data_IF_082016555217
#
_entry.id   IF_082016555217
#
_cell.length_a   1.000
_cell.length_b   1.000
_cell.length_c   1.000
_cell.angle_alpha   90.00
_cell.angle_beta   90.00
_cell.angle_gamma   90.00
#
_symmetry.space_group_name_H-M   'P 1'
#
loop_
_entity.id
_entity.type
_entity.pdbx_description
1 polymer ?
#
# COMPACT_ATOMS: atom_id res chain seq x y z
N UNK A 1 38.53 -13.62 -20.04
CA UNK A 1 38.18 -14.56 -19.43
C UNK A 1 36.92 -13.14 -18.30
N UNK A 2 35.86 -13.42 -17.94
CA UNK A 2 35.06 -12.34 -16.95
C UNK A 2 35.15 -13.24 -16.30
N UNK A 3 35.83 -13.47 -14.83
CA UNK A 3 36.09 -13.47 -13.43
C UNK A 3 36.47 -12.44 -12.45
N UNK A 4 35.85 -11.99 -11.48
CA UNK A 4 34.49 -12.63 -10.65
C UNK A 4 34.30 -11.57 -10.05
N UNK A 5 32.98 -11.15 -10.47
CA UNK A 5 32.11 -10.03 -9.20
C UNK A 5 31.92 -10.77 -7.94
N UNK A 6 32.09 -10.80 -7.29
CA UNK A 6 31.88 -11.36 -5.74
C UNK A 6 30.33 -11.38 -5.30
N UNK A 7 30.04 -12.11 -5.64
CA UNK A 7 28.85 -12.96 -5.33
C UNK A 7 28.13 -12.64 -3.94
N UNK A 8 27.57 -11.87 -4.40
CA UNK A 8 26.13 -11.62 -2.87
C UNK A 8 25.87 -12.30 -2.73
N UNK A 9 25.96 -12.79 -1.36
CA UNK A 9 25.28 -14.23 -0.38
C UNK A 9 23.88 -13.70 -0.82
N UNK A 10 23.50 -15.40 -0.78
CA UNK A 10 21.88 -15.52 -1.10
C UNK A 10 20.67 -14.50 -0.42
N UNK A 11 21.41 -14.51 1.01
CA UNK A 11 20.76 -13.48 1.75
C UNK A 11 20.36 -11.90 1.17
N UNK A 12 21.47 -11.92 0.90
CA UNK A 12 21.64 -10.41 0.61
C UNK A 12 20.45 -10.14 -1.02
N UNK A 13 20.32 -11.21 -2.15
CA UNK A 13 19.61 -11.19 -3.12
C UNK A 13 17.75 -10.95 -2.35
N UNK A 14 17.77 -11.64 -1.80
CA UNK A 14 16.57 -11.82 -1.38
C UNK A 14 15.85 -11.06 -0.14
N UNK A 15 16.35 -9.53 0.01
CA UNK A 15 16.37 -8.97 0.78
C UNK A 15 14.87 -8.01 0.41
N UNK A 16 15.61 -7.10 -0.43
CA UNK A 16 14.87 -6.32 -0.95
C UNK A 16 13.27 -6.92 -1.88
N UNK A 17 13.04 -7.82 -2.19
CA UNK A 17 11.71 -9.11 -2.49
C UNK A 17 11.26 -9.31 -1.53
N UNK A 18 11.86 -9.85 -0.31
CA UNK A 18 11.11 -10.03 0.91
C UNK A 18 10.92 -8.52 1.88
N UNK A 19 11.62 -7.39 1.41
CA UNK A 19 10.79 -6.21 2.33
C UNK A 19 9.73 -5.31 1.17
N UNK A 20 9.82 -5.77 0.39
CA UNK A 20 8.14 -5.91 -0.77
C UNK A 20 7.52 -6.73 -0.51
N UNK A 21 7.52 -7.89 -0.13
CA UNK A 21 6.43 -8.66 0.24
C UNK A 21 6.09 -8.26 1.64
N UNK A 22 6.84 -8.18 2.52
CA UNK A 22 6.40 -7.69 3.73
C UNK A 22 5.30 -6.04 4.08
N UNK A 23 6.22 -5.09 3.15
CA UNK A 23 5.89 -4.17 2.81
C UNK A 23 4.23 -3.86 2.23
N UNK A 24 4.03 -4.75 0.98
CA UNK A 24 3.27 -5.09 0.12
C UNK A 24 1.98 -6.10 1.03
N UNK A 25 2.38 -6.65 1.86
CA UNK A 25 1.68 -7.42 3.09
C UNK A 25 0.65 -6.87 4.38
N UNK A 26 2.03 -5.83 4.69
CA UNK A 26 1.47 -4.70 6.08
C UNK A 26 -0.06 -3.88 5.24
N UNK A 27 0.23 -3.42 4.42
CA UNK A 27 -0.72 -2.53 3.47
C UNK A 27 -1.95 -3.52 2.91
N UNK A 28 -1.75 -4.73 2.66
CA UNK A 28 -2.64 -5.58 2.01
C UNK A 28 -3.21 -6.06 3.02
N UNK A 29 -2.89 -6.01 4.42
CA UNK A 29 -3.73 -6.46 5.79
C UNK A 29 -4.24 -4.85 6.85
N UNK A 30 -3.56 -4.12 6.39
CA UNK A 30 -4.29 -3.17 7.03
C UNK A 30 -5.62 -2.43 6.14
N UNK A 31 -5.47 -2.09 4.99
CA UNK A 31 -6.15 -1.28 4.27
C UNK A 31 -8.03 -1.74 4.64
N UNK A 32 -8.08 -3.51 4.56
CA UNK A 32 -9.64 -4.02 4.19
C UNK A 32 -9.86 -3.88 5.86
N UNK A 33 -8.65 -4.51 6.46
CA UNK A 33 -9.07 -4.34 7.62
C UNK A 33 -9.91 -3.71 8.35
N UNK A 34 -8.88 -2.26 8.19
CA UNK A 34 -9.51 -0.84 8.72
C UNK A 34 -11.54 -0.76 8.92
N UNK A 35 -12.01 -1.06 8.32
CA UNK A 35 -13.23 -0.81 8.41
C UNK A 35 -14.01 -2.30 9.63
N UNK A 36 -13.51 -3.14 9.39
CA UNK A 36 -13.93 -3.97 10.19
C UNK A 36 -12.95 -3.97 11.70
N UNK A 37 -12.08 -3.73 11.70
CA UNK A 37 -11.32 -3.62 13.30
C UNK A 37 -12.72 -2.17 13.47
N UNK A 38 -12.72 -1.01 13.06
CA UNK A 38 -13.80 0.27 13.21
C UNK A 38 -15.24 -0.05 14.19
N UNK A 39 -15.52 -1.03 12.97
CA UNK A 39 -17.09 -1.71 13.15
C UNK A 39 -16.75 -2.75 14.72
N UNK A 40 -15.91 -3.43 14.53
CA UNK A 40 -15.90 -4.14 15.80
C UNK A 40 -15.00 -3.89 16.99
N UNK A 41 -14.52 -3.35 17.21
CA UNK A 41 -13.65 -2.65 18.07
C UNK A 41 -14.56 -1.69 18.92
N UNK A 42 -14.93 -0.73 18.36
CA UNK A 42 -15.42 0.54 18.44
C UNK A 42 -17.02 1.05 18.37
N UNK A 43 -17.76 -0.73 17.76
CA UNK A 43 -19.18 -0.42 17.37
C UNK A 43 -19.33 0.91 16.30
N UNK A 44 -18.46 0.94 15.70
CA UNK A 44 -18.90 2.27 14.95
C UNK A 44 -19.93 1.98 13.46
N UNK A 45 -20.52 2.88 13.39
CA UNK A 45 -21.63 2.31 12.38
C UNK A 45 -21.44 3.05 11.09
N UNK A 46 -21.75 2.53 9.94
CA UNK A 46 -20.93 2.70 8.61
C UNK A 46 -20.64 4.29 8.10
N UNK A 47 -22.12 4.78 8.72
CA UNK A 47 -20.96 6.61 8.66
C UNK A 47 -19.91 6.69 9.55
N UNK A 48 -20.17 6.73 10.55
CA UNK A 48 -18.92 6.46 11.50
C UNK A 48 -17.47 5.99 10.79
N UNK A 49 -17.84 4.85 10.13
CA UNK A 49 -16.50 4.33 9.44
C UNK A 49 -15.82 5.39 8.07
N UNK A 50 -17.00 5.79 7.74
CA UNK A 50 -16.71 6.96 6.47
C UNK A 50 -15.96 7.94 6.91
N UNK A 51 -16.14 8.06 7.93
CA UNK A 51 -15.73 9.73 8.16
C UNK A 51 -14.38 9.31 8.90
N UNK A 52 -14.08 8.37 9.58
CA UNK A 52 -12.95 8.21 10.31
C UNK A 52 -12.24 7.55 8.73
N UNK A 53 -12.63 6.90 8.26
CA UNK A 53 -11.73 6.59 6.71
C UNK A 53 -11.29 7.74 5.99
N UNK A 54 -12.29 8.89 5.68
CA UNK A 54 -12.37 9.87 5.41
C UNK A 54 -11.01 10.98 6.10
N UNK A 55 -11.06 10.91 7.26
CA UNK A 55 -9.94 11.70 7.99
C UNK A 55 -8.54 11.12 8.25
N UNK A 56 -9.04 9.60 8.26
CA UNK A 56 -7.23 8.75 8.22
C UNK A 56 -7.13 9.00 6.55
N UNK A 57 -7.72 9.02 5.98
CA UNK A 57 -6.79 8.97 4.23
C UNK A 57 -6.17 10.70 3.81
N UNK A 58 -7.18 11.50 4.40
CA UNK A 58 -6.89 12.81 4.51
C UNK A 58 -5.80 12.92 4.94
N UNK A 59 -5.58 12.54 6.17
CA UNK A 59 -4.24 12.81 7.16
C UNK A 59 -2.92 11.77 6.34
N UNK A 60 -2.75 11.00 5.79
CA UNK A 60 -2.00 9.74 4.82
C UNK A 60 -1.90 10.74 3.61
N UNK A 61 -2.55 11.27 3.03
CA UNK A 61 -2.27 11.91 1.87
C UNK A 61 -1.69 12.81 2.26
N UNK A 62 -1.69 14.30 3.26
CA UNK A 62 -0.87 14.94 3.49
C UNK A 62 0.63 14.69 4.19
N UNK A 63 0.38 13.52 4.77
CA UNK A 63 1.95 12.72 5.72
C UNK A 63 2.66 12.05 3.95
N UNK A 64 1.53 11.45 3.18
CA UNK A 64 2.75 11.23 1.69
C UNK A 64 2.94 12.19 0.89
N UNK A 65 3.11 13.71 1.10
CA UNK A 65 3.28 14.84 0.56
C UNK A 65 4.70 15.47 1.15
N UNK A 66 4.54 15.23 2.81
CA UNK A 66 5.27 15.97 3.96
C UNK A 66 6.08 15.25 4.12
N UNK A 67 6.53 13.91 4.25
CA UNK A 67 7.12 12.86 4.39
C UNK A 67 8.20 12.63 3.69
N UNK A 68 7.86 12.09 2.47
CA UNK A 68 8.74 11.77 1.55
C UNK A 68 9.80 13.24 0.88
N UNK A 69 9.06 14.31 1.11
CA UNK A 69 9.64 15.55 0.77
C UNK A 69 10.82 15.90 1.35
N UNK A 70 10.50 15.64 2.95
CA UNK A 70 11.54 15.37 3.99
C UNK A 70 12.94 14.64 3.85
N UNK A 71 12.48 12.93 3.84
CA UNK A 71 13.34 12.37 3.22
C UNK A 71 14.19 12.27 2.14
N UNK A 72 13.71 13.18 1.04
CA UNK A 72 14.46 13.45 -0.24
C UNK A 72 15.33 14.45 0.28
N UNK A 73 15.19 15.40 1.18
CA UNK A 73 15.74 16.34 0.83
C UNK A 73 17.39 15.97 2.01
N UNK A 74 16.98 15.00 2.56
CA UNK A 74 17.86 13.95 3.93
C UNK A 74 18.58 12.65 3.26
N UNK A 75 17.72 12.45 2.44
CA UNK A 75 18.35 11.05 1.62
C UNK A 75 18.34 10.09 2.81
N UNK A 76 17.05 10.18 3.62
CA UNK A 76 17.05 9.52 4.86
C UNK A 76 15.88 7.93 4.79
N UNK A 77 15.78 7.44 3.53
CA UNK A 77 14.70 6.80 3.22
C UNK A 77 14.76 5.21 3.99
N UNK A 78 15.83 4.58 4.68
CA UNK A 78 15.68 3.55 5.43
C UNK A 78 15.63 3.91 6.81
N UNK A 79 15.79 5.02 7.40
CA UNK A 79 15.50 5.77 9.23
C UNK A 79 13.86 5.97 8.79
N UNK A 80 13.39 5.93 7.30
CA UNK A 80 11.53 6.66 7.44
C UNK A 80 11.11 5.30 7.13
N UNK A 81 11.40 4.43 6.49
CA UNK A 81 11.16 2.95 6.29
C UNK A 81 11.12 2.39 7.74
N UNK A 82 12.11 2.04 8.50
CA UNK A 82 12.82 2.27 9.81
C UNK A 82 11.36 2.55 11.08
N UNK A 83 11.14 3.99 10.96
CA UNK A 83 9.89 4.70 11.69
C UNK A 83 8.62 4.24 11.17
N UNK A 84 8.55 4.34 9.91
CA UNK A 84 7.59 3.18 9.47
C UNK A 84 7.03 2.20 9.91
N UNK A 85 7.89 1.45 10.18
CA UNK A 85 7.57 0.12 10.93
C UNK A 85 7.07 0.02 12.26
N UNK A 86 7.71 1.23 13.13
CA UNK A 86 8.04 1.29 14.88
C UNK A 86 6.29 1.87 14.54
N UNK A 87 5.85 2.94 13.97
CA UNK A 87 4.72 3.60 13.88
C UNK A 87 3.24 3.11 13.74
N UNK A 88 3.72 1.09 12.98
CA UNK A 88 2.69 0.48 12.73
C UNK A 88 2.62 -0.31 14.11
N UNK A 89 3.56 -0.65 14.88
CA UNK A 89 3.70 -1.00 15.92
C UNK A 89 2.61 -0.21 17.44
N UNK A 90 3.19 0.99 17.06
CA UNK A 90 2.64 2.53 18.04
C UNK A 90 0.94 2.26 17.78
N UNK A 91 0.61 2.16 16.35
CA UNK A 91 -0.45 2.35 15.92
C UNK A 91 -1.71 0.98 16.71
N UNK A 92 -0.50 -0.24 16.27
CA UNK A 92 -1.67 -1.35 16.91
C UNK A 92 -1.64 -1.20 18.02
N UNK A 93 -0.62 -0.85 19.03
CA UNK A 93 -1.21 -0.74 20.45
C UNK A 93 -2.04 0.38 20.95
N UNK A 94 -2.08 1.59 20.20
CA UNK A 94 -2.78 2.63 20.49
C UNK A 94 -4.52 1.98 19.79
N UNK A 95 -4.91 1.60 19.10
CA UNK A 95 -5.78 0.65 18.39
C UNK A 95 -6.31 -0.18 20.01
N UNK A 96 -5.24 -1.05 20.29
CA UNK A 96 -5.83 -1.92 21.70
C UNK A 96 -5.84 -1.39 22.66
N UNK A 97 -5.18 -0.49 22.87
CA UNK A 97 -5.72 0.58 24.53
C UNK A 97 -6.48 1.59 24.40
N UNK A 98 -7.11 2.24 23.28
CA UNK A 98 -7.71 3.11 23.12
C UNK A 98 -9.52 2.53 23.02
N UNK A 99 -10.69 3.17 23.94
CA UNK A 99 -11.91 2.25 24.19
C UNK A 99 -12.94 3.42 22.98
N UNK A 100 -12.52 4.61 22.47
CA UNK A 100 -13.03 5.24 22.02
C UNK A 100 -12.90 5.41 20.58
N UNK A 101 -13.98 6.11 19.41
CA UNK A 101 -13.49 5.97 18.21
C UNK A 101 -13.15 7.39 17.95
N UNK A 102 -13.14 8.50 18.48
CA UNK A 102 -12.43 9.67 18.04
C UNK A 102 -10.69 9.68 18.33
N UNK A 103 -10.53 8.79 19.53
CA UNK A 103 -9.11 8.45 19.74
C UNK A 103 -8.37 7.40 19.07
N UNK A 104 -9.42 6.58 18.92
CA UNK A 104 -9.13 5.67 17.18
C UNK A 104 -8.62 6.39 16.14
N UNK A 105 -9.69 7.47 15.83
CA UNK A 105 -9.33 8.25 14.61
C UNK A 105 -7.94 8.98 14.15
N UNK A 106 -7.98 9.88 15.59
CA UNK A 106 -6.49 10.16 15.89
C UNK A 106 -5.04 9.39 15.64
N UNK A 107 -5.48 8.38 16.43
CA UNK A 107 -4.08 7.81 16.20
C UNK A 107 -4.41 6.64 14.99
N UNK A 108 -4.94 6.70 14.22
CA UNK A 108 -4.99 6.49 12.94
C UNK A 108 -4.50 7.17 12.10
N UNK A 109 -4.84 8.86 11.90
CA UNK A 109 -4.14 9.73 11.28
C UNK A 109 -2.93 10.09 11.57
N UNK A 110 -2.20 10.22 13.43
CA UNK A 110 -1.09 10.12 13.49
C UNK A 110 -0.52 9.71 12.98
N UNK A 111 -0.62 7.95 13.64
CA UNK A 111 0.31 6.87 13.89
C UNK A 111 0.33 6.35 12.08
N UNK A 112 -1.16 6.22 12.05
CA UNK A 112 -1.20 5.24 10.50
C UNK A 112 -0.74 5.29 9.00
N UNK A 113 -1.69 6.96 9.30
CA UNK A 113 -0.91 7.77 7.74
C UNK A 113 0.66 7.56 7.59
N UNK A 114 1.59 7.90 8.50
CA UNK A 114 3.16 7.93 7.92
C UNK A 114 3.42 6.07 8.46
N UNK A 115 2.95 5.29 8.97
CA UNK A 115 2.72 3.99 9.10
C UNK A 115 2.30 3.49 7.27
N UNK A 116 1.70 3.80 6.70
CA UNK A 116 1.40 3.80 5.57
C UNK A 116 2.65 3.86 4.39
N UNK A 117 3.66 4.43 4.44
CA UNK A 117 4.32 4.94 3.71
C UNK A 117 5.82 4.07 3.35
N UNK A 118 5.22 2.79 4.12
CA UNK A 118 6.90 1.74 3.78
C UNK A 118 7.08 1.21 2.40
N UNK A 119 6.27 1.05 1.63
CA UNK A 119 6.27 0.77 0.00
C UNK A 119 6.95 2.03 -1.25
N UNK A 120 6.50 2.99 -0.72
CA UNK A 120 6.71 4.23 -1.16
C UNK A 120 8.02 4.77 -0.72
N UNK A 121 8.71 4.51 0.45
CA UNK A 121 9.99 4.51 1.49
C UNK A 121 10.75 3.34 0.44
N UNK A 122 9.97 2.23 0.10
CA UNK A 122 10.95 0.86 0.05
C UNK A 122 11.35 1.55 -1.98
N UNK A 123 10.19 2.11 -2.34
CA UNK A 123 10.42 2.51 -3.71
C UNK A 123 11.38 3.40 -3.71
N UNK A 124 11.58 4.59 -2.83
CA UNK A 124 12.03 5.98 -2.81
C UNK A 124 13.94 5.46 -2.83
N UNK A 125 13.89 4.32 -1.45
CA UNK A 125 15.36 3.48 -1.49
C UNK A 125 15.90 3.21 -2.62
N UNK A 126 15.14 2.53 -3.19
CA UNK A 126 15.79 1.78 -4.48
C UNK A 126 16.00 2.57 -5.56
N UNK A 127 15.23 3.69 -6.09
CA UNK A 127 15.96 4.70 -7.05
C UNK A 127 17.29 5.49 -6.08
N UNK A 128 17.17 6.12 -5.04
CA UNK A 128 18.18 6.41 -4.77
C UNK A 128 19.36 6.03 -4.66
N UNK A 129 19.46 4.39 -4.58
CA UNK A 129 20.76 3.54 -4.70
C UNK A 129 20.88 2.82 -6.16
N UNK A 130 20.27 3.53 -6.94
CA UNK A 130 20.34 3.26 -8.81
C UNK A 130 20.07 1.76 -9.21
N UNK A 131 19.14 1.15 -7.99
CA UNK A 131 18.46 0.09 -8.72
C UNK A 131 18.49 0.05 -10.17
N UNK A 132 18.35 -1.22 -10.93
CA UNK A 132 17.57 -1.53 -12.15
C UNK A 132 16.80 -1.51 -12.15
N UNK A 133 16.05 -1.16 -13.54
CA UNK A 133 14.48 -1.22 -13.63
C UNK A 133 13.98 -2.69 -13.54
N UNK A 134 14.35 -3.34 -13.88
CA UNK A 134 13.98 -4.37 -13.24
C UNK A 134 13.71 -4.76 -12.09
N UNK A 135 14.60 -5.02 -11.61
CA UNK A 135 13.96 -4.89 -9.80
C UNK A 135 13.26 -3.90 -9.28
N UNK A 136 12.59 -2.79 -9.70
CA UNK A 136 11.82 -1.75 -9.49
C UNK A 136 10.73 -2.86 -9.88
N UNK A 137 10.56 -3.40 -11.12
CA UNK A 137 9.54 -3.61 -11.73
C UNK A 137 9.11 -5.31 -10.94
N UNK A 138 9.72 -6.23 -10.88
CA UNK A 138 10.07 -7.32 -9.83
C UNK A 138 9.67 -6.96 -8.45
N UNK A 139 9.64 -5.73 -7.90
CA UNK A 139 9.64 -5.12 -6.38
C UNK A 139 8.08 -5.11 -6.41
N UNK A 140 7.65 -4.08 -8.01
CA UNK A 140 6.10 -3.78 -8.04
C UNK A 140 5.18 -5.00 -8.14
N UNK A 141 5.69 -6.08 -8.79
CA UNK A 141 4.86 -7.05 -9.28
C UNK A 141 4.40 -7.99 -7.68
N UNK A 142 5.83 -7.94 -6.59
CA UNK A 142 5.74 -8.76 -5.38
C UNK A 142 4.77 -7.99 -4.66
N UNK A 143 4.66 -6.68 -4.87
CA UNK A 143 3.52 -5.85 -3.60
C UNK A 143 2.11 -5.99 -4.32
N UNK A 144 1.91 -5.97 -5.59
CA UNK A 144 1.02 -6.89 -6.32
C UNK A 144 0.44 -8.29 -5.77
N UNK A 145 1.64 -8.90 -6.14
CA UNK A 145 0.98 -10.42 -5.43
C UNK A 145 0.98 -10.58 -3.95
N UNK A 146 0.96 -9.30 -3.34
CA UNK A 146 1.06 -9.19 -2.04
C UNK A 146 -0.16 -9.33 -1.55
N UNK A 147 -1.34 -8.19 -2.38
CA UNK A 147 -2.39 -7.65 -2.38
C UNK A 147 -3.37 -8.73 -2.63
N UNK A 148 -3.46 -9.75 -3.59
CA UNK A 148 -4.18 -11.29 -3.83
C UNK A 148 -4.26 -11.55 -2.73
N UNK A 149 -2.94 -11.59 -1.56
CA UNK A 149 -3.03 -12.81 -0.57
C UNK A 149 -3.64 -11.80 0.60
N UNK A 150 -3.64 -10.63 0.60
CA UNK A 150 -3.76 -9.88 2.04
C UNK A 150 -5.07 -10.03 2.35
N UNK A 151 -6.24 -9.15 1.77
CA UNK A 151 -7.60 -9.69 2.18
C UNK A 151 -7.84 -10.52 2.68
N UNK A 152 -7.58 -11.61 2.16
CA UNK A 152 -8.06 -12.92 2.37
C UNK A 152 -8.00 -13.70 3.61
N UNK A 153 -6.06 -13.41 4.28
CA UNK A 153 -5.43 -13.83 4.65
C UNK A 153 -5.99 -12.68 5.94
N UNK A 154 -6.34 -11.35 5.74
CA UNK A 154 -6.90 -10.09 7.40
C UNK A 154 -8.38 -10.91 7.48
N UNK A 155 -9.08 -11.27 6.73
CA UNK A 155 -10.23 -11.73 6.89
C UNK A 155 -10.37 -13.18 7.74
N UNK A 156 -9.67 -14.26 7.29
CA UNK A 156 -9.10 -15.25 7.98
C UNK A 156 -8.63 -14.78 8.99
N UNK A 157 -7.32 -14.42 9.42
CA UNK A 157 -7.32 -14.16 10.75
C UNK A 157 -7.90 -12.98 11.32
N UNK A 158 -9.09 -12.50 11.13
CA UNK A 158 -9.95 -11.95 11.80
C UNK A 158 -11.55 -12.73 12.20
N UNK A 159 -11.84 -13.99 11.19
CA UNK A 159 -12.56 -15.09 11.31
C UNK A 159 -12.12 -15.63 12.67
N UNK A 160 -11.02 -16.35 12.91
CA UNK A 160 -10.31 -17.24 13.80
C UNK A 160 -9.89 -16.54 15.15
N UNK A 161 -9.90 -15.25 15.09
CA UNK A 161 -8.67 -14.50 16.70
C UNK A 161 -9.74 -12.87 16.75
N UNK A 162 -10.56 -12.96 15.80
CA UNK A 162 -11.11 -11.26 16.14
C UNK A 162 -10.12 -9.87 15.56
N UNK A 163 -10.67 -9.14 15.52
CA UNK A 163 -10.21 -7.79 15.08
C UNK A 163 -8.98 -7.45 16.28
N UNK A 164 -8.94 -8.24 17.33
CA UNK A 164 -7.58 -8.28 17.80
C UNK A 164 -6.56 -8.76 17.01
N UNK A 165 -6.81 -10.01 16.32
CA UNK A 165 -6.17 -10.99 15.89
C UNK A 165 -5.06 -10.06 14.68
N UNK A 166 -5.83 -8.95 13.85
CA UNK A 166 -5.10 -8.38 13.31
C UNK A 166 -4.40 -7.34 13.58
N UNK A 167 -4.41 -6.75 14.80
CA UNK A 167 -3.48 -6.05 15.01
C UNK A 167 -1.96 -6.56 15.82
N UNK A 168 -2.03 -7.79 15.94
CA UNK A 168 -1.32 -8.25 16.55
C UNK A 168 -0.54 -8.77 14.96
N UNK A 169 -1.12 -9.53 14.06
CA UNK A 169 -0.34 -9.12 13.08
C UNK A 169 0.28 -8.58 12.77
N UNK A 170 -0.19 -7.23 12.34
CA UNK A 170 0.28 -6.36 12.18
C UNK A 170 1.99 -5.90 13.52
N UNK A 171 1.63 -5.99 14.29
CA UNK A 171 3.14 -5.87 15.40
C UNK A 171 3.59 -6.85 14.85
N UNK A 172 3.50 -8.11 14.41
CA UNK A 172 4.47 -9.18 14.12
C UNK A 172 5.10 -9.21 12.38
N UNK A 173 3.98 -8.54 11.57
CA UNK A 173 4.31 -7.88 10.19
C UNK A 173 6.03 -6.96 10.56
N UNK A 174 5.40 -6.19 11.17
CA UNK A 174 6.29 -4.46 11.75
C UNK A 174 7.68 -4.79 12.47
N UNK A 175 7.71 -6.08 13.18
CA UNK A 175 8.78 -6.52 13.99
C UNK A 175 9.72 -7.07 12.92
N UNK A 176 8.97 -7.78 12.13
CA UNK A 176 9.61 -8.92 10.59
C UNK A 176 9.95 -6.99 10.28
N UNK A 177 9.42 -6.67 9.80
CA UNK A 177 9.64 -5.11 8.56
C UNK A 177 10.70 -4.05 9.36
N UNK A 178 11.49 -4.09 10.73
CA UNK A 178 12.35 -3.47 11.88
C UNK A 178 13.76 -4.07 11.74
N UNK A 179 13.41 -5.64 11.67
CA UNK A 179 15.18 -6.47 11.15
C UNK A 179 14.86 -6.60 10.40
N UNK A 180 14.51 -6.41 9.19
CA UNK A 180 14.80 -6.22 7.70
C UNK A 180 15.05 -5.32 7.20
N UNK A 181 14.99 -3.89 7.69
CA UNK A 181 15.00 -2.34 7.64
C UNK A 181 16.27 -2.38 7.84
N UNK A 182 16.70 -2.89 9.32
CA UNK A 182 18.01 -3.09 10.10
C UNK A 182 18.97 -3.79 9.19
N UNK A 183 18.64 -4.62 8.50
CA UNK A 183 19.64 -5.51 7.82
C UNK A 183 20.12 -5.08 6.61
N UNK A 184 19.03 -4.58 5.90
CA UNK A 184 19.30 -3.39 4.52
C UNK A 184 20.30 -2.48 5.27
N UNK A 185 19.78 -1.26 6.45
CA UNK A 185 20.69 -0.31 6.94
C UNK A 185 22.38 -0.54 6.85
N UNK A 186 22.79 -1.66 7.64
CA UNK A 186 23.56 -2.47 8.04
C UNK A 186 24.50 -2.71 6.52
N UNK A 187 23.95 -3.15 5.69
CA UNK A 187 24.33 -3.85 4.00
C UNK A 187 24.61 -2.33 3.16
N UNK A 188 23.65 -0.87 3.64
CA UNK A 188 24.13 0.32 3.00
C UNK A 188 25.19 0.67 3.66
N UNK A 189 25.13 0.99 4.60
CA UNK A 189 26.43 1.78 5.39
C UNK A 189 27.54 0.49 4.85
N UNK A 190 27.57 -0.25 4.69
CA UNK A 190 29.27 -1.40 4.31
C UNK A 190 29.26 -1.40 3.00
N UNK A 191 28.51 -0.45 2.36
CA UNK A 191 28.77 -0.06 0.73
C UNK A 191 28.77 1.12 0.64
N UNK A 192 28.51 1.69 0.92
CA UNK A 192 28.65 3.42 0.88
C UNK A 192 30.22 4.16 0.86
N UNK A 193 30.95 3.14 1.20
CA UNK A 193 32.52 3.86 0.74
C UNK A 193 32.57 3.84 -0.87
N UNK A 194 31.90 3.57 -1.80
CA UNK A 194 32.02 3.78 -3.18
C UNK A 194 31.03 3.82 -4.03
N UNK A 195 29.87 4.50 -3.70
CA UNK A 195 28.54 5.08 -4.20
C UNK A 195 28.70 6.18 -5.29
N UNK A 196 29.03 5.81 -6.29
CA UNK A 196 28.87 7.09 -7.71
C UNK A 196 27.78 8.55 -7.13
N UNK A 197 28.28 9.52 -7.27
CA UNK A 197 27.16 10.28 -7.74
C UNK A 197 26.12 10.42 -8.49
N UNK A 198 24.79 11.45 -8.32
CA UNK A 198 23.94 10.29 -8.90
C UNK A 198 23.67 10.66 -10.55
N UNK A 199 23.23 9.76 -11.48
CA UNK A 199 23.02 10.30 -12.78
C UNK A 199 21.33 10.87 -12.46
N UNK A 200 21.31 12.32 -12.80
CA UNK A 200 20.46 12.56 -13.33
C UNK A 200 19.08 12.06 -14.21
N UNK A 201 18.18 11.72 -14.13
CA UNK A 201 16.97 10.82 -14.97
C UNK A 201 16.74 11.51 -15.72
N UNK A 202 17.57 10.97 -17.31
CA UNK A 202 17.30 11.40 -18.61
C UNK A 202 15.83 12.06 -19.30
N UNK A 203 14.80 11.52 -18.48
CA UNK A 203 13.57 11.79 -18.99
C UNK A 203 12.53 12.54 -18.43
N UNK A 204 12.74 13.68 -18.62
CA UNK A 204 12.47 14.72 -18.22
C UNK A 204 11.38 15.05 -19.35
N UNK A 205 10.04 14.45 -19.31
CA UNK A 205 9.18 14.62 -20.17
C UNK A 205 9.20 16.39 -20.33
N UNK A 206 8.42 16.77 -21.36
CA UNK A 206 8.03 18.19 -21.58
C UNK A 206 6.91 18.64 -20.93
N UNK A 207 6.61 19.57 -20.10
CA UNK A 207 5.88 20.34 -19.56
C UNK A 207 4.58 20.12 -20.30
N UNK A 208 2.92 19.05 -20.33
CA UNK A 208 1.84 19.38 -20.70
C UNK A 208 1.14 20.61 -20.12
N UNK A 209 0.05 20.79 -20.82
CA UNK A 209 -0.53 22.06 -21.04
C UNK A 209 -1.22 22.05 -19.43
N UNK A 210 -1.53 22.77 -18.25
CA UNK A 210 -1.81 22.68 -16.89
C UNK A 210 -3.22 22.04 -16.97
N UNK A 211 -4.17 22.60 -18.03
CA UNK A 211 -5.27 22.23 -17.57
C UNK A 211 -5.65 20.98 -17.98
N UNK A 212 -4.58 20.10 -18.67
CA UNK A 212 -4.78 18.60 -19.18
C UNK A 212 -4.59 18.13 -17.80
N UNK A 213 -3.38 18.65 -17.40
CA UNK A 213 -2.63 17.91 -16.14
C UNK A 213 -3.72 17.81 -14.71
N UNK A 214 -4.61 19.28 -14.68
CA UNK A 214 -5.63 18.89 -13.55
C UNK A 214 -6.69 18.36 -13.94
N UNK A 215 -6.67 18.10 -15.17
CA UNK A 215 -8.20 17.08 -15.15
C UNK A 215 -7.70 15.61 -15.47
N UNK A 216 -6.80 15.52 -16.06
CA UNK A 216 -6.08 14.01 -15.36
C UNK A 216 -5.99 13.85 -14.25
N UNK A 217 -5.48 14.53 -13.14
CA UNK A 217 -5.20 14.42 -11.52
C UNK A 217 -6.65 14.29 -11.26
N UNK A 218 -8.06 15.50 -11.47
CA UNK A 218 -9.21 15.03 -11.23
C UNK A 218 -9.74 13.80 -11.55
N UNK A 219 -9.72 13.62 -12.78
CA UNK A 219 -10.06 11.93 -12.66
C UNK A 219 -9.58 10.81 -12.25
N UNK A 220 -8.22 10.92 -11.81
CA UNK A 220 -7.66 9.72 -11.48
C UNK A 220 -7.85 9.81 -10.19
N UNK A 221 -8.60 11.03 -9.46
CA UNK A 221 -8.79 11.07 -7.71
C UNK A 221 -10.19 10.45 -7.57
N UNK A 222 -11.03 10.91 -8.86
CA UNK A 222 -12.56 10.60 -8.68
C UNK A 222 -12.54 8.91 -8.71
N UNK A 223 -11.66 8.47 -9.66
CA UNK A 223 -11.37 6.83 -9.90
C UNK A 223 -11.20 6.06 -9.01
N UNK A 224 -9.54 6.61 -7.97
CA UNK A 224 -9.45 6.23 -6.88
C UNK A 224 -10.36 6.49 -5.33
N UNK A 225 -11.53 7.31 -5.74
CA UNK A 225 -12.06 7.92 -4.56
C UNK A 225 -13.32 6.18 -4.36
N UNK A 226 -13.49 5.82 -5.68
CA UNK A 226 -14.68 4.99 -6.01
C UNK A 226 -14.28 3.89 -5.84
N UNK A 227 -12.83 3.32 -6.48
CA UNK A 227 -11.79 2.35 -5.49
C UNK A 227 -12.04 1.94 -4.86
N UNK A 228 -11.42 2.79 -3.83
CA UNK A 228 -11.06 2.75 -1.81
C UNK A 228 -12.65 2.44 -1.64
N UNK A 229 -13.69 3.26 -1.90
CA UNK A 229 -15.09 2.94 -1.29
C UNK A 229 -15.74 2.00 -1.80
N UNK A 230 -15.82 1.18 -2.72
CA UNK A 230 -15.73 -0.10 -3.52
C UNK A 230 -15.19 -1.35 -2.12
N UNK A 231 -13.75 -1.23 -2.08
CA UNK A 231 -13.15 -1.93 -1.21
C UNK A 231 -13.81 -2.11 0.25
N UNK A 232 -14.28 -0.54 0.72
CA UNK A 232 -14.51 -0.56 1.80
C UNK A 232 -15.82 -1.63 2.05
N UNK A 233 -17.03 -0.35 1.49
CA UNK A 233 -18.01 -1.06 0.88
C UNK A 233 -18.43 -2.99 0.89
N UNK A 234 -17.76 -3.17 -0.21
CA UNK A 234 -17.69 -4.38 -0.23
C UNK A 234 -17.25 -5.44 0.88
N UNK A 235 -16.62 -5.21 1.66
CA UNK A 235 -16.23 -5.55 3.21
C UNK A 235 -17.07 -5.66 3.97
N UNK A 236 -17.67 -4.84 4.07
CA UNK A 236 -18.91 -4.41 5.29
C UNK A 236 -20.53 -5.31 4.22
N UNK A 237 -20.70 -4.68 3.25
CA UNK A 237 -22.05 -5.78 2.58
C UNK A 237 -22.19 -6.99 2.74
N UNK A 238 -20.42 -7.82 2.89
CA UNK A 238 -20.73 -8.92 2.94
C UNK A 238 -20.91 -9.94 4.00
N UNK A 239 -20.61 -8.84 5.04
CA UNK A 239 -20.18 -9.22 6.81
C UNK A 239 -21.90 -8.79 7.15
N UNK A 240 -22.10 -7.70 7.04
CA UNK A 240 -23.50 -6.84 7.66
C UNK A 240 -24.67 -7.05 6.43
N UNK A 241 -24.84 -7.21 5.33
CA UNK A 241 -25.96 -7.21 4.95
C UNK A 241 -26.54 -8.46 3.62
N UNK A 242 -25.11 -9.30 3.82
CA UNK A 242 -25.26 -10.81 2.84
C UNK A 242 -25.32 -11.67 3.90
N UNK A 243 -24.94 -10.85 5.33
CA UNK A 243 -24.42 -12.02 6.71
C UNK A 243 -23.88 -13.16 6.35
N UNK A 244 -23.04 -13.27 5.72
CA UNK A 244 -21.51 -14.40 5.22
C UNK A 244 -20.50 -14.09 6.39
N UNK A 245 -20.24 -14.99 6.90
CA UNK A 245 -19.07 -14.91 7.28
C UNK A 245 -17.66 -14.15 7.36
N UNK A 246 -17.37 -13.42 7.18
CA UNK A 246 -16.38 -12.39 7.99
C UNK A 246 -14.53 -13.09 6.68
N UNK A 247 -14.63 -14.02 6.51
CA UNK A 247 -13.96 -14.92 5.66
C UNK A 247 -14.26 -14.95 4.06
N UNK A 248 -15.39 -14.27 3.83
CA UNK A 248 -16.27 -14.02 2.71
C UNK A 248 -16.02 -13.07 1.63
N UNK A 249 -15.52 -12.18 2.68
CA UNK A 249 -15.51 -10.71 2.05
C UNK A 249 -13.89 -10.92 2.02
N UNK A 250 -13.21 -11.34 2.57
CA UNK A 250 -11.99 -11.72 1.98
C UNK A 250 -11.57 -12.39 0.48
N UNK A 251 -12.38 -13.65 0.24
CA UNK A 251 -12.57 -14.36 -0.91
C UNK A 251 -12.70 -13.24 -1.90
N UNK A 252 -14.29 -12.58 -1.88
CA UNK A 252 -14.43 -11.71 -2.77
C UNK A 252 -13.25 -10.75 -2.91
N UNK A 253 -12.76 -10.28 -1.98
CA UNK A 253 -11.83 -9.14 -2.50
C UNK A 253 -10.36 -9.74 -2.81
N UNK A 254 -10.03 -11.30 -2.84
CA UNK A 254 -9.11 -11.59 -3.17
C UNK A 254 -9.46 -12.35 -4.73
N UNK A 255 -10.35 -12.71 -5.40
CA UNK A 255 -11.28 -12.88 -6.61
C UNK A 255 -10.65 -11.79 -7.21
N UNK A 256 -11.56 -10.63 -6.86
CA UNK A 256 -11.61 -9.68 -7.67
C UNK A 256 -9.81 -8.79 -7.54
N UNK A 257 -9.22 -9.44 -6.99
CA UNK A 257 -7.24 -8.96 -7.46
C UNK A 257 -6.58 -10.09 -8.10
N UNK A 258 -7.50 -11.25 -8.25
CA UNK A 258 -6.97 -11.94 -8.65
C UNK A 258 -7.65 -12.60 -10.39
N UNK A 259 -8.62 -11.65 -10.50
CA UNK A 259 -9.20 -11.52 -11.96
C UNK A 259 -8.74 -10.00 -12.38
N UNK A 260 -8.34 -9.18 -11.58
CA UNK A 260 -7.50 -8.19 -12.21
C UNK A 260 -6.32 -7.93 -12.58
N UNK A 261 -5.50 -9.21 -12.18
CA UNK A 261 -4.08 -9.43 -13.32
C UNK A 261 -4.30 -9.80 -14.39
N UNK A 262 -5.34 -10.24 -14.86
CA UNK A 262 -5.68 -11.08 -16.06
C UNK A 262 -6.08 -9.51 -17.21
N UNK A 263 -7.09 -8.82 -16.03
CA UNK A 263 -7.61 -8.09 -17.20
C UNK A 263 -6.34 -6.30 -17.36
N UNK A 264 -5.75 -6.53 -16.70
CA UNK A 264 -4.34 -5.54 -16.86
C UNK A 264 -3.42 -5.63 -17.76
N UNK A 265 -3.16 -7.27 -17.93
CA UNK A 265 -2.57 -7.89 -18.81
C UNK A 265 -3.25 -7.29 -20.25
N UNK A 266 -4.61 -7.49 -20.39
CA UNK A 266 -5.74 -7.37 -21.60
C UNK A 266 -5.23 -6.31 -22.37
N UNK A 267 -5.81 -5.38 -20.92
CA UNK A 267 -5.20 -3.43 -21.35
C UNK A 267 -4.34 -3.04 -21.57
N UNK A 268 -3.45 -3.57 -21.27
CA UNK A 268 -2.06 -3.21 -21.68
C UNK A 268 -1.70 -3.60 -23.12
N UNK A 269 -2.32 -4.54 -23.67
CA UNK A 269 -2.35 -4.88 -24.60
C UNK A 269 -2.92 -4.41 -25.89
N UNK A 270 -4.13 -3.94 -24.84
CA UNK A 270 -4.89 -3.33 -25.90
C UNK A 270 -4.48 -1.56 -25.69
N UNK A 271 -3.96 -0.65 -25.04
CA UNK A 271 -3.77 0.26 -24.99
C UNK A 271 -2.31 0.40 -26.62
N UNK A 272 -1.61 -0.67 -26.56
CA UNK A 272 -0.75 -0.32 -28.46
C UNK A 272 -1.79 -0.12 -29.00
N UNK A 273 -2.94 -0.56 -29.06
CA UNK A 273 -3.91 -0.28 -30.42
C UNK A 273 -4.81 0.81 -30.27
N UNK A 274 -5.45 1.40 -28.70
CA UNK A 274 -6.71 2.54 -28.41
C UNK A 274 -5.42 3.18 -27.96
N UNK A 275 -6.35 4.47 -28.73
CA UNK A 275 -5.60 5.56 -26.81
C UNK A 275 -5.96 5.08 -25.96
N UNK A 276 -5.08 5.62 -25.01
CA UNK A 276 -5.11 5.79 -23.33
C UNK A 276 -6.19 6.93 -23.02
N UNK A 277 -6.80 7.83 -23.27
CA UNK A 277 -7.90 8.05 -22.97
C UNK A 277 -9.22 7.71 -22.99
N UNK A 278 -9.40 6.71 -24.36
CA UNK A 278 -10.20 5.84 -24.41
C UNK A 278 -10.61 4.79 -23.54
N UNK A 279 -9.65 4.09 -22.71
CA UNK A 279 -9.41 3.32 -22.23
C UNK A 279 -9.67 3.42 -20.70
N UNK A 280 -9.42 4.81 -20.50
CA UNK A 280 -10.22 5.79 -18.90
C UNK A 280 -11.26 5.62 -19.34
N UNK A 281 -12.28 6.41 -20.55
CA UNK A 281 -13.15 7.09 -20.35
C UNK A 281 -14.00 5.57 -20.33
N UNK A 282 -13.89 4.57 -21.16
CA UNK A 282 -14.41 2.98 -21.27
C UNK A 282 -14.75 2.61 -19.86
N UNK A 283 -13.31 2.90 -18.79
CA UNK A 283 -13.68 2.71 -17.55
C UNK A 283 -14.37 2.99 -16.82
N UNK A 284 -14.71 4.81 -17.02
CA UNK A 284 -15.01 5.40 -16.28
C UNK A 284 -17.00 4.77 -16.33
N UNK A 285 -17.24 4.88 -17.67
CA UNK A 285 -18.52 4.54 -18.41
C UNK A 285 -19.43 2.91 -17.65
N UNK A 286 -18.16 1.75 -17.42
CA UNK A 286 -18.25 0.82 -16.84
C UNK A 286 -18.41 0.58 -15.50
N UNK A 287 -17.92 1.75 -14.83
CA UNK A 287 -17.88 2.09 -13.43
C UNK A 287 -18.86 2.28 -12.98
N UNK A 288 -19.73 3.82 -13.60
CA UNK A 288 -20.88 4.38 -13.67
C UNK A 288 -21.97 3.36 -13.72
N UNK A 289 -22.25 2.63 -14.91
CA UNK A 289 -22.99 1.72 -14.89
C UNK A 289 -23.27 0.38 -13.81
N UNK A 290 -21.88 -0.05 -13.44
CA UNK A 290 -21.91 -0.84 -12.36
C UNK A 290 -22.53 -0.39 -11.16
N UNK A 291 -22.22 1.14 -10.51
CA UNK A 291 -22.94 1.82 -9.12
C UNK A 291 -24.22 2.13 -9.99
N UNK A 292 -25.12 1.86 -10.88
CA UNK A 292 -26.34 2.55 -11.05
C UNK A 292 -27.17 1.27 -11.04
N UNK A 293 -26.76 -0.15 -10.95
CA UNK A 293 -27.26 -1.16 -11.06
C UNK A 293 -27.11 -1.89 -9.39
N UNK A 294 -26.47 -0.87 -8.92
CA UNK A 294 -26.25 -1.55 -7.08
C UNK A 294 -27.17 -0.63 -6.27
#
# INVERSE_FOLDING_TARGET
MPSDAPRRPLASRLLVPSAALLWGLHSSLLSPALALILATLYDASTADIGWSLAIYNAGGFIASIVLPAWTDRRRTYLPMLMAAAVLTIALAAALAAVSTLPLATVALVVLGGPAGLGTTMLFAHLRDVGAATSTIVDTRAIISAAWMGGPPLATAIIGWAGARGILLALVVIAVVNIVMTAVMMRQHRSGAAEAPEPARSPHALPPGSRTATVVIIGAFVLFQATNATAMTFMALYVTETVGLGVMWAGIVLGVAAALEVPALMIIGRLGDRISHLTLVAVGAVLSAVYYAGL
#
